data_IF_831660728802
#
_entry.id   IF_831660728802
#
_cell.length_a   1.000
_cell.length_b   1.000
_cell.length_c   1.000
_cell.angle_alpha   90.00
_cell.angle_beta   90.00
_cell.angle_gamma   90.00
#
_symmetry.space_group_name_H-M   'P 1'
#
loop_
_entity.id
_entity.type
_entity.pdbx_description
1 polymer ?
#
# COMPACT_ATOMS: atom_id res chain seq x y z
N UNK A 1 -3.25 -15.06 -3.95
CA UNK A 1 -3.14 -13.66 -3.13
C UNK A 1 -2.49 -12.26 -3.80
N UNK A 2 -3.16 -11.25 -4.36
CA UNK A 2 -2.72 -10.36 -5.17
C UNK A 2 -2.57 -9.02 -4.21
N UNK A 3 -1.11 -8.90 -4.21
CA UNK A 3 -0.76 -7.27 -3.48
C UNK A 3 -0.94 -6.43 -3.73
N UNK A 4 -1.18 -5.27 -3.48
CA UNK A 4 -1.19 -3.75 -3.87
C UNK A 4 -0.12 -3.21 -3.97
N UNK A 5 0.53 -3.25 -2.51
CA UNK A 5 1.81 -2.53 -2.05
C UNK A 5 2.82 -4.29 -1.62
N UNK A 6 3.69 -4.27 -3.19
CA UNK A 6 5.10 -5.46 -2.66
C UNK A 6 5.80 -4.77 -1.67
N UNK A 7 5.98 -3.85 -0.73
CA UNK A 7 7.10 -3.08 -0.09
C UNK A 7 6.43 -3.44 1.36
N UNK A 8 5.33 -3.39 1.34
CA UNK A 8 4.63 -3.78 3.15
C UNK A 8 3.75 -4.50 2.84
N UNK A 9 3.41 -5.45 1.94
CA UNK A 9 2.39 -6.67 2.15
C UNK A 9 1.01 -6.53 2.12
N UNK A 10 0.80 -5.47 1.76
CA UNK A 10 -0.59 -4.95 1.63
C UNK A 10 -1.42 -5.53 0.56
N UNK A 11 -2.62 -6.30 0.61
CA UNK A 11 -3.72 -6.54 -0.28
C UNK A 11 -4.46 -5.81 -0.48
N UNK A 12 -5.72 -6.42 -1.38
CA UNK A 12 -6.86 -5.33 -1.84
C UNK A 12 -7.54 -5.37 -0.61
N UNK A 13 -7.74 -6.57 0.27
CA UNK A 13 -8.25 -7.25 1.60
C UNK A 13 -8.15 -6.08 2.36
N UNK A 14 -6.97 -5.90 2.81
CA UNK A 14 -6.07 -5.11 4.24
C UNK A 14 -6.86 -3.70 3.87
N UNK A 15 -6.54 -2.94 1.89
CA UNK A 15 -6.99 -1.61 2.16
C UNK A 15 -8.19 -1.61 2.46
N UNK A 16 -9.24 -2.62 1.69
CA UNK A 16 -10.70 -2.60 2.49
C UNK A 16 -11.18 -2.69 3.71
N UNK A 17 -10.54 -3.74 4.05
CA UNK A 17 -10.83 -3.69 6.10
C UNK A 17 -10.08 -2.19 6.69
N UNK A 18 -8.87 -2.01 6.13
CA UNK A 18 -8.33 -0.52 6.91
C UNK A 18 -9.64 0.61 6.54
N UNK A 19 -10.03 0.80 5.73
CA UNK A 19 -11.16 1.51 5.62
C UNK A 19 -12.42 1.42 6.41
N UNK A 20 -12.93 0.84 6.35
CA UNK A 20 -14.26 -0.30 6.89
C UNK A 20 -14.06 0.39 8.88
N UNK A 21 -12.45 -0.31 9.16
CA UNK A 21 -12.52 0.25 10.46
C UNK A 21 -12.41 1.56 10.92
N UNK A 22 -11.46 2.22 9.86
CA UNK A 22 -11.55 3.48 10.28
C UNK A 22 -12.39 4.52 9.64
N UNK A 23 -13.80 4.35 9.39
CA UNK A 23 -14.91 4.95 9.17
C UNK A 23 -14.46 5.65 7.57
N UNK A 24 -14.12 5.10 6.36
CA UNK A 24 -13.88 5.55 5.56
C UNK A 24 -12.81 5.91 5.18
N UNK A 25 -12.02 6.42 6.75
CA UNK A 25 -10.11 6.78 6.03
C UNK A 25 -9.35 5.49 5.42
N UNK A 26 -8.32 5.62 4.90
CA UNK A 26 -7.65 4.49 5.10
C UNK A 26 -6.14 5.11 5.30
N UNK A 27 -5.71 4.58 6.61
CA UNK A 27 -4.31 4.99 6.68
C UNK A 27 -3.15 4.85 6.02
N UNK A 28 -3.72 2.78 5.35
CA UNK A 28 -2.59 2.70 4.77
C UNK A 28 -2.59 2.88 3.49
N UNK A 29 -3.51 3.31 3.05
CA UNK A 29 -3.30 4.09 1.95
C UNK A 29 -2.84 5.49 2.17
N UNK A 30 -2.68 6.36 2.93
CA UNK A 30 -1.55 7.03 3.48
C UNK A 30 -0.32 6.74 3.61
N UNK A 31 0.19 6.17 3.98
CA UNK A 31 1.44 5.27 4.05
C UNK A 31 2.17 5.02 3.11
N UNK A 32 1.53 4.48 2.21
CA UNK A 32 1.68 3.88 1.06
C UNK A 32 2.09 5.52 0.10
N UNK A 33 1.13 6.52 0.43
CA UNK A 33 1.56 7.86 -0.90
C UNK A 33 2.83 8.19 0.10
N UNK A 34 2.75 8.35 0.82
CA UNK A 34 3.95 9.22 2.02
C UNK A 34 5.27 8.41 1.64
N UNK A 35 5.32 7.30 1.76
CA UNK A 35 6.83 6.08 1.42
C UNK A 35 7.00 6.59 -0.17
N UNK A 36 6.22 6.92 -1.05
CA UNK A 36 6.49 6.78 -2.34
C UNK A 36 6.58 8.26 -2.61
N UNK A 37 5.85 9.22 -1.87
CA UNK A 37 6.76 10.78 -2.00
C UNK A 37 7.94 11.19 -1.25
N UNK A 38 8.29 10.64 -0.01
CA UNK A 38 9.46 10.33 0.48
C UNK A 38 10.71 9.76 -0.74
N UNK A 39 10.22 8.90 -1.74
CA UNK A 39 11.34 7.75 -1.98
C UNK A 39 11.84 6.56 -1.04
N UNK A 40 10.92 6.47 -0.26
CA UNK A 40 11.44 5.01 0.60
C UNK A 40 10.67 3.89 0.13
N UNK A 41 10.37 3.72 -0.81
CA UNK A 41 9.68 2.70 -1.36
C UNK A 41 10.72 1.96 -2.42
N UNK A 42 10.59 0.39 -2.22
CA UNK A 42 11.59 -0.37 -3.01
C UNK A 42 10.48 -0.73 -4.35
N UNK A 43 9.48 -0.36 -4.94
CA UNK A 43 8.87 -0.29 -5.82
C UNK A 43 9.52 -0.45 -7.02
N UNK A 44 10.47 -0.04 -7.12
CA UNK A 44 11.27 -0.73 -8.14
C UNK A 44 11.92 -1.62 -8.58
N UNK A 45 12.33 -2.65 -6.93
CA UNK A 45 12.56 -3.96 -6.83
C UNK A 45 12.06 -5.03 -6.45
N UNK A 46 10.34 -4.66 -6.11
CA UNK A 46 9.94 -5.59 -4.98
C UNK A 46 8.53 -5.66 -6.07
N UNK A 47 8.05 -4.64 -6.49
CA UNK A 47 6.91 -4.96 -7.24
C UNK A 47 7.29 -5.64 -9.03
N UNK A 48 6.43 -6.45 -9.32
CA UNK A 48 6.26 -7.03 -10.23
C UNK A 48 6.13 -6.02 -11.60
N UNK A 49 5.67 -5.37 -11.68
CA UNK A 49 5.52 -4.22 -12.79
C UNK A 49 6.53 -2.94 -12.64
N UNK A 50 7.34 -2.68 -11.38
CA UNK A 50 8.19 -1.95 -11.11
C UNK A 50 7.68 -0.65 -10.78
N UNK A 51 6.67 -0.89 -10.46
CA UNK A 51 5.49 0.76 -10.02
C UNK A 51 5.10 0.81 -9.56
#
# INVERSE_FOLDING_TARGET
MKLVCYCFGYSEADLKQNVIKNNGCSTILEKIKASKGEGTCRCHETNPSGK
#
